data_IF_043056738199
#
_entry.id   IF_043056738199
#
_cell.length_a   1.000
_cell.length_b   1.000
_cell.length_c   1.000
_cell.angle_alpha   90.00
_cell.angle_beta   90.00
_cell.angle_gamma   90.00
#
_symmetry.space_group_name_H-M   'P 1'
#
loop_
_entity.id
_entity.type
_entity.pdbx_description
1 polymer ?
#
# COMPACT_ATOMS: atom_id res chain seq x y z
N UNK A 1 12.83 10.96 17.36
CA UNK A 1 11.48 9.87 17.79
C UNK A 1 10.46 11.09 17.24
N UNK A 2 8.93 10.45 17.39
CA UNK A 2 8.25 11.23 16.76
C UNK A 2 7.29 11.84 17.93
N UNK A 3 6.84 13.03 17.92
CA UNK A 3 6.02 13.83 18.82
C UNK A 3 4.46 13.28 19.26
N UNK A 4 3.60 13.45 20.07
CA UNK A 4 2.31 12.85 19.85
C UNK A 4 1.75 13.57 18.69
N UNK A 5 1.89 14.98 18.77
CA UNK A 5 1.59 15.78 17.52
C UNK A 5 2.01 15.42 16.00
N UNK A 6 3.32 14.88 16.37
CA UNK A 6 3.19 14.51 14.67
C UNK A 6 2.73 13.03 14.02
N UNK A 7 2.73 12.23 15.46
CA UNK A 7 1.88 11.05 15.72
C UNK A 7 0.61 11.01 14.94
N UNK A 8 -0.31 12.37 15.50
CA UNK A 8 -1.65 12.72 15.55
C UNK A 8 -1.72 13.53 13.50
N UNK A 9 -0.53 13.83 13.21
CA UNK A 9 -0.46 14.31 11.82
C UNK A 9 -0.34 12.98 11.03
N UNK A 10 0.27 12.31 11.09
CA UNK A 10 0.61 11.12 10.42
C UNK A 10 -0.81 10.30 10.62
N UNK A 11 -1.22 10.31 11.41
CA UNK A 11 -2.49 9.39 11.10
C UNK A 11 -3.59 10.01 10.57
N UNK A 12 -3.77 11.79 10.83
CA UNK A 12 -4.84 12.36 9.96
C UNK A 12 -4.26 12.05 8.32
N UNK A 13 -3.05 12.40 8.00
CA UNK A 13 -2.54 12.26 6.64
C UNK A 13 -2.93 11.18 5.70
N UNK A 14 -3.01 9.93 6.90
CA UNK A 14 -3.11 8.61 6.05
C UNK A 14 -4.74 8.46 6.36
N UNK A 15 -4.74 8.61 6.96
CA UNK A 15 -6.48 8.22 6.80
C UNK A 15 -7.15 8.98 6.07
N UNK A 16 -7.13 9.85 5.32
CA UNK A 16 -7.37 10.83 4.81
C UNK A 16 -7.23 10.59 2.91
N UNK A 17 -5.71 10.14 3.25
CA UNK A 17 -5.17 8.86 1.83
C UNK A 17 -6.21 8.02 1.69
N UNK A 18 -6.32 7.12 2.67
CA UNK A 18 -7.46 5.99 2.61
C UNK A 18 -9.19 6.28 1.84
N UNK A 19 -9.35 7.32 2.40
CA UNK A 19 -10.70 7.72 2.00
C UNK A 19 -10.62 7.83 0.58
N UNK A 20 -9.28 8.92 -0.44
CA UNK A 20 -9.28 8.88 -1.45
C UNK A 20 -8.83 7.93 -2.04
N UNK A 21 -8.15 6.84 -1.66
CA UNK A 21 -7.68 5.50 -2.86
C UNK A 21 -8.47 5.33 -3.46
N UNK A 22 -8.10 4.26 -4.75
CA UNK A 22 -8.92 3.71 -5.28
C UNK A 22 -8.49 2.02 -4.99
N UNK A 23 -7.06 2.02 -4.80
CA UNK A 23 -6.25 0.65 -4.62
C UNK A 23 -5.17 1.47 -3.38
N UNK A 24 -5.35 0.44 -1.94
CA UNK A 24 -3.97 0.52 -1.14
C UNK A 24 -3.62 -0.57 -1.04
N UNK A 25 -2.21 -0.42 -1.13
CA UNK A 25 -1.19 -2.25 -0.72
C UNK A 25 -0.42 -2.28 0.58
N UNK A 26 -0.99 -2.90 0.86
CA UNK A 26 0.39 -3.26 2.15
C UNK A 26 1.32 -4.33 2.16
N UNK A 27 2.86 -3.76 2.43
CA UNK A 27 3.86 -4.45 1.56
C UNK A 27 4.86 -4.49 2.78
N UNK A 28 5.86 -5.81 2.74
CA UNK A 28 6.82 -5.65 3.92
C UNK A 28 7.83 -5.37 2.91
N UNK A 29 8.78 -4.73 3.31
CA UNK A 29 10.09 -4.55 2.48
C UNK A 29 11.15 -4.33 3.43
N UNK A 30 11.54 -5.43 3.89
CA UNK A 30 12.41 -5.79 4.95
C UNK A 30 13.52 -6.50 4.21
N UNK A 31 14.41 -6.58 4.05
CA UNK A 31 16.23 -6.43 2.95
C UNK A 31 15.97 -5.35 2.19
N UNK A 32 14.92 -4.81 1.74
CA UNK A 32 14.86 -3.60 0.19
C UNK A 32 16.04 -2.56 0.52
N UNK A 33 17.20 -2.61 -0.02
CA UNK A 33 17.35 -1.10 -0.23
C UNK A 33 17.06 -0.10 -0.56
N UNK A 34 17.70 1.03 0.32
CA UNK A 34 17.23 2.76 -0.05
C UNK A 34 16.59 2.80 -1.26
N UNK A 35 17.84 2.52 -1.99
CA UNK A 35 18.05 2.58 -3.63
C UNK A 35 16.73 2.09 -4.38
N UNK A 36 16.81 0.86 -3.84
CA UNK A 36 15.56 -0.19 -5.23
C UNK A 36 13.95 0.77 -4.07
N UNK A 37 13.82 0.92 -3.25
CA UNK A 37 12.89 1.66 -2.49
C UNK A 37 12.38 3.21 -2.90
N UNK A 38 13.68 3.73 -3.37
CA UNK A 38 13.05 4.60 -4.36
C UNK A 38 13.33 5.42 -5.56
N UNK A 39 13.75 3.98 -6.31
CA UNK A 39 13.09 3.37 -7.64
C UNK A 39 11.94 2.89 -7.35
N UNK A 40 11.12 2.08 -6.26
CA UNK A 40 9.87 1.90 -6.76
C UNK A 40 8.81 3.05 -6.08
N UNK A 41 9.45 3.81 -5.78
CA UNK A 41 8.49 5.36 -5.25
C UNK A 41 8.63 5.63 -6.73
N UNK A 42 9.19 5.94 -7.68
CA UNK A 42 9.32 6.87 -8.87
C UNK A 42 8.70 6.25 -9.69
N UNK A 43 8.65 4.40 -9.60
CA UNK A 43 7.54 3.67 -10.89
C UNK A 43 6.24 4.18 -10.27
N UNK A 44 5.80 4.28 -9.00
CA UNK A 44 4.41 4.16 -8.71
C UNK A 44 3.97 5.73 -9.13
N UNK A 45 4.88 6.47 -8.73
CA UNK A 45 4.76 8.11 -8.82
C UNK A 45 3.98 7.74 -10.56
N UNK A 46 4.40 7.57 -11.35
CA UNK A 46 4.25 7.62 -13.07
C UNK A 46 2.86 6.73 -12.79
N UNK A 47 2.49 5.40 -12.38
CA UNK A 47 1.22 5.23 -11.91
C UNK A 47 -0.09 5.98 -11.27
N UNK A 48 0.52 7.33 -10.50
CA UNK A 48 -0.50 8.03 -10.24
C UNK A 48 -0.59 7.40 -8.82
N UNK A 49 0.42 6.81 -8.35
CA UNK A 49 0.18 6.37 -6.69
C UNK A 49 1.25 6.60 -5.93
N UNK A 50 1.36 6.53 -4.62
CA UNK A 50 2.23 6.92 -3.78
C UNK A 50 2.80 5.99 -2.66
N UNK A 51 3.85 6.16 -2.15
CA UNK A 51 4.14 4.97 -1.62
C UNK A 51 4.93 5.27 -0.08
N UNK A 52 3.95 4.99 0.61
CA UNK A 52 4.57 5.32 2.63
C UNK A 52 4.84 4.33 3.27
N UNK A 53 5.75 4.93 4.33
CA UNK A 53 6.10 3.82 5.38
C UNK A 53 5.78 3.78 6.35
N UNK A 54 4.94 3.90 7.53
CA UNK A 54 4.30 3.34 8.57
C UNK A 54 4.53 2.65 9.59
N UNK A 55 4.62 2.23 10.63
CA UNK A 55 4.05 2.21 11.97
C UNK A 55 3.19 0.86 11.78
N UNK A 56 2.97 0.11 12.17
CA UNK A 56 1.58 -0.94 12.53
C UNK A 56 0.57 0.24 13.61
N UNK A 57 1.13 0.05 14.48
CA UNK A 57 -0.16 1.02 15.53
C UNK A 57 -0.77 2.41 14.80
N UNK A 58 0.62 3.02 14.00
CA UNK A 58 -0.38 4.61 13.23
C UNK A 58 -1.01 3.87 12.38
N UNK A 59 -0.69 3.05 11.45
CA UNK A 59 -1.46 2.22 10.11
C UNK A 59 -3.18 2.13 11.08
N UNK A 60 -3.08 1.13 11.95
CA UNK A 60 -4.20 0.72 12.81
C UNK A 60 -4.96 2.10 13.46
N UNK A 61 -4.71 3.44 13.99
CA UNK A 61 -5.48 4.52 13.82
C UNK A 61 -5.83 5.15 12.10
N UNK A 62 -4.65 5.02 11.69
CA UNK A 62 -4.97 5.81 10.68
C UNK A 62 -6.60 4.83 9.63
N UNK A 63 -6.43 3.61 9.60
CA UNK A 63 -7.51 2.59 9.41
C UNK A 63 -8.89 3.09 9.99
N UNK A 64 -8.82 2.67 11.43
CA UNK A 64 -10.30 3.38 12.28
C UNK A 64 -10.68 4.49 11.94
N UNK A 65 -9.77 5.62 12.04
CA UNK A 65 -10.28 7.11 11.76
C UNK A 65 -10.98 7.39 10.46
N UNK A 66 -10.09 6.20 9.18
CA UNK A 66 -11.23 6.55 7.99
C UNK A 66 -12.21 5.72 7.81
N UNK A 67 -12.55 5.06 8.55
CA UNK A 67 -14.26 3.86 9.23
C UNK A 67 -13.62 2.46 8.37
N UNK A 68 -12.23 2.27 8.22
CA UNK A 68 -12.23 0.74 7.68
C UNK A 68 -12.05 0.10 8.61
N UNK A 69 -12.40 -0.86 9.30
CA UNK A 69 -12.42 -2.33 10.19
C UNK A 69 -11.31 -3.49 9.30
N UNK A 70 -10.06 -2.76 9.84
CA UNK A 70 -8.98 -4.18 8.84
C UNK A 70 -8.51 -4.84 10.53
N UNK A 71 -8.02 -6.26 9.90
CA UNK A 71 -7.47 -7.01 11.42
C UNK A 71 -6.09 -6.85 10.76
N UNK A 72 -5.19 -6.58 11.43
CA UNK A 72 -4.17 -6.25 10.91
C UNK A 72 -3.04 -6.91 11.77
N UNK A 73 -3.61 -8.34 12.25
CA UNK A 73 -3.01 -8.96 13.26
C UNK A 73 -1.45 -9.43 12.64
N UNK A 74 -1.52 -9.61 11.21
CA UNK A 74 -0.62 -10.70 10.66
C UNK A 74 0.90 -9.54 10.41
N UNK A 75 0.00 -8.17 10.43
CA UNK A 75 1.46 -6.80 10.22
C UNK A 75 2.01 -6.53 11.19
N UNK A 76 3.41 -6.74 11.43
CA UNK A 76 4.38 -6.18 12.01
C UNK A 76 5.14 -5.51 11.67
N UNK A 77 5.15 -4.80 12.77
CA UNK A 77 6.68 -3.65 12.46
C UNK A 77 6.04 -2.52 12.11
N UNK A 78 6.82 -2.24 10.79
CA UNK A 78 6.68 -0.93 9.60
C UNK A 78 6.44 -2.20 8.63
N UNK A 79 5.26 -1.36 7.93
CA UNK A 79 4.36 -1.17 7.02
C UNK A 79 4.51 -0.38 5.33
N UNK A 80 4.63 -0.82 4.18
CA UNK A 80 4.80 0.16 3.08
C UNK A 80 2.95 0.04 2.69
N UNK A 81 2.74 1.26 3.03
CA UNK A 81 1.61 1.68 2.32
C UNK A 81 1.45 1.59 0.63
N UNK A 82 1.34 1.58 -0.19
CA UNK A 82 0.69 1.96 -1.78
C UNK A 82 -0.50 2.45 -1.81
N UNK A 83 -0.79 3.51 -2.06
CA UNK A 83 -2.10 4.20 -2.52
C UNK A 83 -1.71 4.70 -3.53
N UNK A 84 -2.87 4.14 -4.48
CA UNK A 84 -3.42 4.24 -6.06
C UNK A 84 -4.70 4.88 -5.96
N UNK A 85 -4.42 6.19 -6.89
CA UNK A 85 -5.69 7.36 -6.78
C UNK A 85 -5.59 7.65 -7.98
N UNK A 86 -5.16 6.75 -9.27
CA UNK A 86 -5.43 6.55 -11.17
C UNK A 86 -6.48 5.57 -11.14
N UNK A 87 -5.03 4.32 -11.71
CA UNK A 87 -5.64 2.84 -12.05
C UNK A 87 -5.58 2.24 -10.94
N UNK A 88 -6.77 1.83 -10.93
CA UNK A 88 -6.67 0.35 -9.64
C UNK A 88 -5.98 -0.52 -10.27
N UNK A 89 -5.51 -1.06 -11.26
CA UNK A 89 -4.66 -2.40 -11.33
C UNK A 89 -2.86 -1.59 -11.38
N UNK A 90 -2.83 -0.87 -11.74
CA UNK A 90 -1.31 -0.23 -12.21
C UNK A 90 -0.16 -0.43 -11.07
N UNK A 91 -1.11 0.49 -9.74
CA UNK A 91 -0.05 -0.06 -8.35
C UNK A 91 0.00 -1.09 -7.80
N UNK A 92 -0.71 -2.29 -8.41
CA UNK A 92 -0.67 -3.62 -7.86
C UNK A 92 0.68 -4.23 -8.96
N UNK A 93 0.16 -4.22 -10.38
CA UNK A 93 1.07 -4.83 -11.38
C UNK A 93 2.58 -4.34 -11.06
N UNK A 94 2.82 -2.74 -10.81
CA UNK A 94 4.17 -2.40 -10.44
C UNK A 94 5.01 -2.79 -9.22
N UNK A 95 3.61 -3.28 -8.12
CA UNK A 95 4.45 -4.13 -7.06
C UNK A 95 4.59 -5.77 -6.93
N UNK A 96 3.90 -5.67 -8.04
CA UNK A 96 4.28 -7.32 -8.44
C UNK A 96 5.29 -7.77 -8.93
N UNK A 97 5.32 -6.86 -10.00
CA UNK A 97 6.93 -6.77 -10.99
C UNK A 97 7.90 -6.88 -9.96
N UNK A 98 7.51 -5.90 -9.43
CA UNK A 98 8.91 -5.15 -7.84
C UNK A 98 9.16 -6.57 -7.27
N UNK A 99 8.29 -7.20 -6.61
CA UNK A 99 8.46 -8.90 -6.16
C UNK A 99 8.74 -9.47 -6.54
N UNK A 100 8.48 -9.56 -7.72
CA UNK A 100 9.47 -10.88 -8.47
C UNK A 100 10.84 -10.64 -8.91
N UNK A 101 11.33 -9.47 -8.48
CA UNK A 101 12.78 -8.77 -8.64
C UNK A 101 13.17 -9.38 -7.39
N UNK A 102 12.74 -8.83 -6.26
CA UNK A 102 12.83 -8.95 -5.38
C UNK A 102 12.56 -9.91 -4.02
N UNK A 103 13.10 -10.80 -3.93
CA UNK A 103 12.01 -11.91 -3.40
C UNK A 103 11.92 -11.61 -1.87
N UNK A 104 12.34 -10.60 -1.18
CA UNK A 104 12.03 -10.22 0.27
C UNK A 104 10.99 -9.39 0.13
N UNK A 105 11.03 -8.64 -0.64
CA UNK A 105 9.95 -7.75 -0.78
C UNK A 105 8.45 -8.80 -0.87
N UNK A 106 7.21 -8.38 0.15
CA UNK A 106 6.29 -9.50 0.21
C UNK A 106 5.09 -8.62 0.31
N UNK A 107 4.08 -8.98 -0.62
CA UNK A 107 2.61 -8.47 -0.71
C UNK A 107 1.84 -8.91 0.26
N UNK A 108 1.84 -8.04 1.19
CA UNK A 108 1.01 -8.47 2.60
C UNK A 108 -0.74 -8.18 2.56
N UNK A 109 -1.32 -7.95 1.69
CA UNK A 109 -2.93 -7.23 1.40
C UNK A 109 -3.21 -5.99 0.77
N UNK A 110 -4.38 -5.57 0.82
CA UNK A 110 -4.89 -4.61 0.46
C UNK A 110 -6.30 -4.45 0.79
N UNK A 111 -6.42 -3.56 0.02
CA UNK A 111 -8.00 -2.40 -0.47
C UNK A 111 -8.30 -2.10 -1.44
N UNK A 112 -9.51 -2.62 -1.92
CA UNK A 112 -9.84 -2.05 -3.24
C UNK A 112 -11.18 -1.23 -3.12
N UNK A 113 -11.07 0.36 -3.03
CA UNK A 113 -11.80 1.17 -2.57
C UNK A 113 -12.34 0.77 -1.11
N UNK A 114 -13.08 0.34 -0.52
CA UNK A 114 -14.09 0.04 0.45
C UNK A 114 -13.74 -1.40 0.89
N UNK A 115 -12.97 -2.29 -0.13
CA UNK A 115 -13.15 -3.72 -0.07
C UNK A 115 -11.73 -4.12 0.61
N UNK A 116 -11.76 -5.32 1.33
CA UNK A 116 -10.41 -5.47 2.36
C UNK A 116 -10.19 -6.83 1.23
N UNK A 117 -8.60 -6.74 0.73
CA UNK A 117 -7.84 -7.88 0.06
C UNK A 117 -7.06 -8.47 0.45
N UNK A 118 -7.20 -9.67 0.87
CA UNK A 118 -5.95 -10.54 1.37
C UNK A 118 -4.73 -10.61 0.14
N UNK A 119 -3.48 -11.35 0.60
CA UNK A 119 -2.17 -10.91 -0.26
C UNK A 119 -2.28 -11.98 -1.44
N UNK A 120 -3.06 -13.12 -1.61
CA UNK A 120 -3.58 -13.73 -2.86
C UNK A 120 -4.28 -12.51 -3.47
N UNK A 121 -5.44 -12.09 -3.07
CA UNK A 121 -6.19 -11.53 -3.92
C UNK A 121 -5.62 -10.19 -4.59
N UNK A 122 -4.73 -9.80 -4.01
CA UNK A 122 -4.06 -8.45 -4.70
C UNK A 122 -2.69 -9.23 -5.70
N UNK A 123 -2.44 -10.39 -5.53
CA UNK A 123 -1.66 -10.91 -6.75
C UNK A 123 -2.69 -11.02 -7.71
N UNK A 124 -3.92 -11.35 -7.51
CA UNK A 124 -4.68 -12.11 -8.49
C UNK A 124 -5.25 -10.83 -9.23
N UNK A 125 -5.35 -9.89 -9.10
CA UNK A 125 -6.04 -8.15 -9.38
C UNK A 125 -4.58 -7.92 -10.17
N UNK A 126 -3.39 -8.00 -9.75
CA UNK A 126 -2.03 -8.01 -10.36
C UNK A 126 -1.95 -8.22 -11.47
N UNK A 127 -2.28 -9.16 -11.72
CA UNK A 127 -2.49 -10.75 -12.92
C UNK A 127 -3.36 -10.39 -13.86
N UNK A 128 -4.52 -9.33 -13.68
CA UNK A 128 -5.38 -9.21 -14.38
C UNK A 128 -5.20 -8.32 -15.72
N UNK A 129 -5.85 -8.27 -16.97
CA UNK A 129 -5.07 -7.49 -18.02
C UNK A 129 -5.43 -6.11 -17.54
N UNK A 130 -5.06 -5.21 -18.11
CA UNK A 130 -5.59 -3.54 -17.77
C UNK A 130 -6.86 -3.53 -18.30
N UNK A 131 -7.68 -2.43 -17.74
CA UNK A 131 -9.25 -2.32 -18.15
C UNK A 131 -9.08 -2.09 -19.62
N UNK A 132 -8.53 -1.58 -20.57
CA UNK A 132 -8.64 -1.19 -22.07
C UNK A 132 -8.29 -2.75 -22.68
N UNK A 133 -8.15 -3.80 -21.72
CA UNK A 133 -7.87 -5.28 -22.73
C UNK A 133 -9.19 -5.81 -22.22
N UNK A 134 -10.07 -5.50 -20.63
CA UNK A 134 -11.17 -6.19 -20.57
C UNK A 134 -12.43 -5.85 -21.30
N UNK A 135 -12.48 -4.27 -22.07
CA UNK A 135 -13.57 -4.17 -22.80
C UNK A 135 -13.59 -5.36 -24.22
#
# INVERSE_FOLDING_TARGET
>A
MLTKTQKQQIVADMADKFKRQKIAVFSDFRGISVAKLQALRRLLKKAEAEYKVTKKTLLDRALEKAGVSLKTKELEGEIGVTFGYGDEMEPAKTLLKFSKENSTFKILGGMLASRLLNGKEVLTLAKLPSREVLI
#
